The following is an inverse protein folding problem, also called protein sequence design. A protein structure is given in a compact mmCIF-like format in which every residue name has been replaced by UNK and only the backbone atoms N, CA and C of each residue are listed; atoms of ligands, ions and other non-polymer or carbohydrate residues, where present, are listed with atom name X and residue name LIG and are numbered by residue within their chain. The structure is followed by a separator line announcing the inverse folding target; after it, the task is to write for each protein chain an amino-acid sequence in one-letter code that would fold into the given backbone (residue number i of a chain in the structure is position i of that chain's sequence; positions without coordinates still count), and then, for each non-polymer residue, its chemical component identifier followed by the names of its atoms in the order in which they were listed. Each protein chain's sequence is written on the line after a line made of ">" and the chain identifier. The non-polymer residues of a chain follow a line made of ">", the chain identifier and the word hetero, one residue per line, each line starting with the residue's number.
data_IF_275607830448
#
_entry.id   IF_275607830448
#
_cell.length_a   1.000
_cell.length_b   1.000
_cell.length_c   1.000
_cell.angle_alpha   90.00
_cell.angle_beta   90.00
_cell.angle_gamma   90.00
#
_symmetry.space_group_name_H-M   'P 1'
#
loop_
_entity.id
_entity.type
_entity.pdbx_description
1 polymer ?
#
# COMPACT_ATOMS: atom_id res chain seq x y z
N UNK A 1 -0.48 18.34 19.44
CA UNK A 1 -1.40 17.42 18.14
C UNK A 1 -0.23 17.46 17.35
N UNK A 2 -0.49 16.04 16.41
CA UNK A 2 0.81 15.84 15.45
C UNK A 2 0.85 14.47 15.17
N UNK A 3 0.96 13.89 13.66
CA UNK A 3 1.48 12.96 13.36
C UNK A 3 2.83 13.08 12.98
N UNK A 4 3.59 11.88 13.77
CA UNK A 4 5.13 11.88 13.74
C UNK A 4 5.06 10.78 13.14
N UNK A 5 6.13 11.14 11.57
CA UNK A 5 6.59 9.87 10.67
C UNK A 5 7.72 9.11 11.20
N UNK A 6 8.41 7.91 11.73
CA UNK A 6 9.06 7.65 11.76
C UNK A 6 9.72 6.49 10.21
N UNK A 7 10.64 6.79 9.58
CA UNK A 7 11.43 5.50 8.95
C UNK A 7 12.65 5.51 9.32
N UNK A 8 12.68 4.45 8.82
CA UNK A 8 13.99 3.32 9.51
C UNK A 8 15.03 3.94 8.31
N UNK A 9 14.65 4.40 7.54
CA UNK A 9 15.86 4.39 6.49
C UNK A 9 15.66 6.16 5.67
N UNK A 10 16.84 6.61 5.76
CA UNK A 10 16.95 8.08 5.06
C UNK A 10 16.55 8.23 3.38
N UNK A 11 16.25 9.21 3.20
CA UNK A 11 15.56 9.96 1.81
C UNK A 11 16.66 9.15 0.76
N UNK A 12 17.88 9.34 1.02
CA UNK A 12 18.79 9.18 -0.08
C UNK A 12 18.65 7.27 -0.29
N UNK A 13 18.67 6.61 0.70
CA UNK A 13 18.66 5.23 0.80
C UNK A 13 16.95 4.69 0.25
N UNK A 14 15.99 5.20 0.89
CA UNK A 14 14.98 5.34 0.27
C UNK A 14 14.91 5.04 -1.72
N UNK A 15 15.75 6.15 -2.11
CA UNK A 15 15.95 6.34 -3.54
C UNK A 15 16.56 5.15 -4.17
N UNK A 16 17.83 4.74 -3.38
CA UNK A 16 18.08 4.08 -4.03
C UNK A 16 17.71 2.14 -3.76
N UNK A 17 17.51 2.16 -3.23
CA UNK A 17 15.81 0.61 -2.45
C UNK A 17 15.21 1.06 -3.95
N UNK A 18 14.51 1.68 -3.98
CA UNK A 18 12.72 2.30 -4.45
C UNK A 18 13.03 2.48 -6.15
N UNK A 19 14.36 2.34 -6.34
CA UNK A 19 14.39 3.27 -8.07
C UNK A 19 14.49 1.27 -9.09
N UNK A 20 13.28 1.59 -10.46
CA UNK A 20 13.38 0.82 -10.85
C UNK A 20 12.25 -0.57 -10.46
N UNK A 21 11.93 -0.57 -9.00
CA UNK A 21 10.80 -1.51 -8.86
C UNK A 21 9.52 -1.13 -8.09
N UNK A 22 9.31 -2.45 -7.53
CA UNK A 22 7.64 -2.04 -7.35
C UNK A 22 7.59 -1.91 -5.67
N UNK A 23 7.10 -0.84 -4.99
CA UNK A 23 6.70 -0.43 -3.99
C UNK A 23 5.76 -1.08 -3.29
N UNK A 24 5.57 -2.42 -2.15
CA UNK A 24 4.34 -3.27 -2.31
C UNK A 24 4.50 -3.11 -0.71
N UNK A 25 3.13 -2.00 -0.56
CA UNK A 25 2.89 -1.45 1.28
C UNK A 25 1.26 -2.36 1.59
N UNK A 26 1.79 -2.95 2.93
CA UNK A 26 0.43 -3.39 3.79
C UNK A 26 -0.64 -1.93 3.84
N UNK A 27 -2.20 -2.23 3.88
CA UNK A 27 -2.52 -1.45 3.96
C UNK A 27 -3.72 -1.12 4.91
N UNK A 28 -2.69 -0.20 5.88
CA UNK A 28 -3.44 -0.02 7.56
C UNK A 28 -4.30 0.72 8.05
N UNK A 29 -4.05 2.39 6.73
CA UNK A 29 -5.30 3.33 7.20
C UNK A 29 -5.30 4.11 5.42
N UNK A 30 -5.72 4.56 5.55
CA UNK A 30 -6.11 5.49 4.23
C UNK A 30 -4.99 6.75 4.35
N UNK A 31 -4.37 7.01 5.08
CA UNK A 31 -2.72 7.74 4.96
C UNK A 31 -1.80 7.12 4.76
N UNK A 32 -2.06 5.84 4.02
CA UNK A 32 -0.65 5.10 3.81
C UNK A 32 -0.53 5.94 2.19
N UNK A 33 -0.97 6.08 1.48
CA UNK A 33 0.09 6.55 0.26
C UNK A 33 0.37 7.45 0.35
N UNK A 34 1.04 8.69 1.48
CA UNK A 34 1.71 9.68 2.13
C UNK A 34 3.04 8.87 2.01
N UNK A 35 3.09 7.57 2.11
CA UNK A 35 4.53 7.08 1.74
C UNK A 35 5.28 7.21 0.72
N UNK A 36 4.64 7.91 -0.72
CA UNK A 36 4.98 8.27 -1.53
C UNK A 36 5.89 9.72 -1.67
N UNK A 37 5.66 10.41 -0.35
CA UNK A 37 6.26 11.74 -0.39
C UNK A 37 7.95 11.71 -0.16
N UNK A 38 8.03 10.12 0.50
CA UNK A 38 9.61 9.77 0.92
C UNK A 38 10.07 9.12 -0.21
N UNK A 39 9.83 8.41 -1.11
CA UNK A 39 10.44 7.87 -2.53
C UNK A 39 10.22 8.79 -3.64
N UNK A 40 11.73 9.36 -4.02
CA UNK A 40 11.38 9.94 -5.60
C UNK A 40 11.22 9.38 -6.58
N UNK A 41 10.40 10.04 -7.16
CA UNK A 41 9.84 9.17 -8.87
C UNK A 41 8.60 8.35 -8.11
N UNK A 42 8.30 8.62 -7.27
CA UNK A 42 7.05 7.82 -7.05
C UNK A 42 5.99 7.83 -7.73
N UNK A 43 5.22 6.80 -8.25
CA UNK A 43 4.08 6.39 -9.28
C UNK A 43 3.37 5.62 -8.95
N UNK A 44 2.27 6.60 -8.23
CA UNK A 44 0.93 5.82 -7.85
C UNK A 44 0.26 4.68 -9.20
N UNK A 45 -0.04 3.22 -9.29
CA UNK A 45 -0.72 2.55 -9.63
C UNK A 45 -2.24 2.90 -9.10
N UNK A 46 -3.65 3.29 -9.43
CA UNK A 46 -4.84 3.54 -9.42
C UNK A 46 -5.40 2.29 -10.55
N UNK A 47 -6.27 1.10 -9.73
CA UNK A 47 -7.31 0.50 -10.66
C UNK A 47 -8.44 1.30 -10.77
N UNK A 48 -9.56 0.78 -11.71
CA UNK A 48 -10.93 1.27 -11.25
C UNK A 48 -11.55 0.75 -10.28
N UNK A 49 -12.28 1.96 -8.92
CA UNK A 49 -12.52 1.48 -7.81
C UNK A 49 -11.96 1.90 -6.47
N UNK A 50 -10.58 2.75 -6.55
CA UNK A 50 -10.94 3.74 -5.98
C UNK A 50 -11.64 4.83 -5.09
N UNK A 51 -12.06 5.09 -3.77
CA UNK A 51 -13.03 6.08 -3.39
C UNK A 51 -12.55 7.42 -4.57
N UNK A 52 -13.46 8.25 -5.24
CA UNK A 52 -12.92 9.53 -5.48
C UNK A 52 -12.46 10.42 -4.81
N UNK A 53 -12.50 10.27 -3.29
CA UNK A 53 -11.86 11.03 -2.40
C UNK A 53 -10.14 10.86 -2.11
N UNK A 54 -10.12 9.56 -1.95
CA UNK A 54 -8.95 8.71 -2.12
C UNK A 54 -7.95 9.15 -3.24
N UNK A 55 -8.66 8.72 -4.38
CA UNK A 55 -7.89 9.54 -5.40
C UNK A 55 -7.61 10.59 -5.70
N UNK A 56 -8.30 11.50 -5.16
CA UNK A 56 -7.98 13.28 -4.93
C UNK A 56 -7.05 13.42 -4.06
N UNK A 57 -6.86 12.79 -2.97
CA UNK A 57 -5.63 13.28 -2.22
C UNK A 57 -4.47 12.84 -2.12
N UNK A 58 -4.27 11.36 -3.45
CA UNK A 58 -3.44 10.46 -3.59
C UNK A 58 -2.71 11.73 -5.30
N UNK A 59 -3.82 12.19 -6.39
CA UNK A 59 -3.23 13.06 -7.08
C UNK A 59 -2.54 14.30 -6.29
N UNK A 60 -3.16 14.83 -5.31
CA UNK A 60 -2.75 15.87 -4.48
C UNK A 60 -1.04 15.74 -4.21
N UNK A 61 -0.91 14.79 -3.49
CA UNK A 61 0.83 14.25 -2.53
C UNK A 61 1.27 13.91 -4.17
N UNK A 62 0.62 13.11 -5.29
CA UNK A 62 1.56 12.68 -6.68
C UNK A 62 2.09 14.48 -6.98
N UNK A 63 1.29 15.53 -6.90
CA UNK A 63 1.76 16.97 -7.78
C UNK A 63 2.25 17.42 -6.37
N UNK A 64 2.37 17.12 -5.26
CA UNK A 64 3.45 17.64 -4.34
C UNK A 64 4.59 17.29 -4.17
N UNK A 65 4.51 15.70 -4.91
CA UNK A 65 6.36 15.24 -4.49
C UNK A 65 6.77 15.28 -5.71
N UNK A 66 6.43 15.83 -6.92
CA UNK A 66 6.74 15.29 -8.48
C UNK A 66 6.58 13.73 -9.14
N UNK A 67 5.38 13.20 -7.99
CA UNK A 67 4.98 11.82 -9.00
C UNK A 67 5.00 11.67 -9.92
N UNK A 68 4.27 10.57 -10.51
CA UNK A 68 3.39 10.03 -11.32
C UNK A 68 2.38 9.29 -11.31
N UNK A 69 0.77 9.54 -11.98
CA UNK A 69 -0.53 8.99 -11.78
C UNK A 69 -0.39 7.53 -13.15
N UNK A 70 -0.70 6.18 -12.71
CA UNK A 70 -0.95 5.26 -13.99
C UNK A 70 -1.88 4.94 -13.90
N UNK A 71 -3.07 5.14 -14.47
CA UNK A 71 -3.98 4.67 -14.85
C UNK A 71 -4.25 3.35 -15.57
N UNK A 72 -4.35 2.49 -14.04
CA UNK A 72 -4.48 0.78 -14.56
C UNK A 72 -5.76 0.32 -14.86
N UNK A 73 -6.45 1.49 -15.46
CA UNK A 73 -7.65 1.26 -16.34
C UNK A 73 -7.39 0.83 -17.57
N UNK A 74 -6.35 2.38 -18.41
CA UNK A 74 -5.61 2.42 -19.31
C UNK A 74 -4.59 1.06 -19.65
N UNK A 75 -5.16 -0.04 -20.03
CA UNK A 75 -4.38 -1.28 -20.38
C UNK A 75 -3.27 -1.19 -21.65
N UNK A 76 -3.61 -0.36 -22.38
CA UNK A 76 -2.56 0.40 -23.27
C UNK A 76 -1.43 1.17 -22.94
N UNK A 77 -1.94 1.88 -22.44
CA UNK A 77 -1.04 3.04 -21.35
C UNK A 77 -0.36 2.37 -20.50
N UNK A 78 -0.99 1.62 -19.75
CA UNK A 78 -0.48 1.06 -18.36
C UNK A 78 0.63 -0.29 -19.38
N UNK A 79 0.84 -1.07 -19.92
CA UNK A 79 1.68 -1.90 -20.74
C UNK A 79 2.74 -0.77 -21.39
N UNK A 80 2.47 0.15 -22.10
CA UNK A 80 3.23 1.14 -22.70
C UNK A 80 4.57 1.50 -21.75
N UNK A 81 3.92 1.82 -20.25
CA UNK A 81 4.75 2.74 -19.61
C UNK A 81 5.81 1.59 -18.36
N UNK A 82 4.99 0.33 -18.37
CA UNK A 82 5.52 -0.90 -17.94
C UNK A 82 6.73 -1.20 -18.84
N UNK A 83 6.76 -1.40 -20.16
CA UNK A 83 7.58 -1.95 -20.99
C UNK A 83 8.57 -0.70 -20.97
N UNK A 84 8.58 0.80 -21.01
CA UNK A 84 9.42 1.70 -20.91
C UNK A 84 10.09 1.87 -19.30
N UNK A 85 9.66 1.19 -18.10
CA UNK A 85 9.82 0.94 -16.93
C UNK A 85 10.76 -0.43 -17.04
N UNK A 86 10.77 -1.12 -17.69
CA UNK A 86 11.86 -2.68 -17.96
C UNK A 86 13.37 -2.09 -18.82
N UNK A 87 12.70 -1.28 -19.87
CA UNK A 87 14.05 -0.71 -20.31
C UNK A 87 14.31 0.20 -19.73
N UNK A 88 14.43 1.39 -19.26
CA UNK A 88 14.52 2.46 -18.29
C UNK A 88 14.23 2.64 -17.06
N UNK A 89 14.71 1.57 -15.89
CA UNK A 89 14.41 1.86 -14.96
C UNK A 89 14.23 2.54 -13.74
N UNK A 90 15.60 3.29 -14.33
CA UNK A 90 15.63 4.88 -13.85
C UNK A 90 14.56 6.10 -13.09
N UNK A 91 15.05 6.47 -12.12
CA UNK A 91 13.86 7.31 -11.78
C UNK A 91 12.60 6.96 -11.76
N UNK A 92 11.83 6.04 -11.50
CA UNK A 92 10.80 5.33 -11.34
C UNK A 92 10.31 4.51 -10.08
N UNK A 93 9.62 4.56 -9.28
CA UNK A 93 9.23 3.59 -7.80
C UNK A 93 7.32 3.41 -8.14
N UNK A 94 7.13 2.36 -8.42
CA UNK A 94 5.47 2.11 -8.62
C UNK A 94 5.00 1.32 -6.88
N UNK A 95 4.25 2.79 -6.30
CA UNK A 95 3.76 2.08 -5.35
C UNK A 95 2.35 1.29 -5.95
N UNK A 96 2.46 0.45 -4.73
CA UNK A 96 1.25 -0.49 -5.00
C UNK A 96 0.51 -1.25 -3.38
N UNK A 97 -0.63 -1.00 -2.89
CA UNK A 97 -1.30 -1.78 -2.07
C UNK A 97 -2.23 -3.13 -2.00
N UNK A 98 -1.00 -4.51 -2.29
CA UNK A 98 -1.72 -5.38 -2.94
C UNK A 98 -3.01 -5.88 -1.99
N UNK A 99 -2.74 -5.76 -0.70
CA UNK A 99 -3.97 -5.72 0.11
C UNK A 99 -5.43 -5.46 -0.89
N UNK A 100 -5.76 -4.35 -1.19
CA UNK A 100 -6.67 -3.91 -1.61
C UNK A 100 -7.57 -3.15 -0.63
N UNK A 101 -7.50 -3.34 0.52
CA UNK A 101 -8.34 -3.09 1.54
C UNK A 101 -7.91 -2.83 3.06
N UNK A 102 -8.01 -1.76 3.62
CA UNK A 102 -7.32 -1.25 5.25
C UNK A 102 -7.93 -2.63 6.22
N UNK A 103 -6.66 -3.26 6.63
CA UNK A 103 -6.71 -4.16 7.54
C UNK A 103 -7.09 -3.48 8.88
N UNK A 104 -6.90 -4.33 10.12
CA UNK A 104 -6.97 -3.72 11.38
C UNK A 104 -5.66 -4.26 11.65
N UNK A 105 -4.41 -3.67 11.66
CA UNK A 105 -3.27 -4.16 12.07
C UNK A 105 -2.97 -5.06 12.80
N UNK A 106 -3.80 -6.28 13.25
CA UNK A 106 -3.47 -7.60 13.54
C UNK A 106 -3.16 -8.68 12.82
N UNK A 107 -3.71 -8.44 11.22
CA UNK A 107 -3.11 -9.36 9.95
C UNK A 107 -3.83 -8.80 9.39
N UNK A 108 -2.91 -9.31 7.74
CA UNK A 108 -2.53 -8.72 6.54
C UNK A 108 -3.59 -9.80 6.04
N UNK A 109 -4.78 -9.25 4.82
CA UNK A 109 -5.36 -9.90 3.62
C UNK A 109 -4.19 -10.40 2.85
N UNK A 110 -4.43 -11.02 2.48
CA UNK A 110 -3.89 -11.87 1.26
C UNK A 110 -3.53 -11.02 0.01
N UNK A 111 -2.52 -10.94 -0.34
CA UNK A 111 -1.83 -9.96 -1.13
C UNK A 111 -2.44 -10.74 -2.72
N UNK A 112 -3.26 -9.63 -3.79
CA UNK A 112 -3.30 -10.10 -5.22
C UNK A 112 -1.95 -9.91 -5.83
N UNK A 113 -1.77 -11.04 -6.33
CA UNK A 113 -0.43 -11.18 -7.74
C UNK A 113 -0.16 -9.87 -8.28
N UNK A 114 -1.64 -9.45 -8.79
CA UNK A 114 -1.96 -7.99 -9.86
C UNK A 114 -0.49 -7.49 -10.52
N UNK A 115 0.66 -6.72 -9.76
CA UNK A 115 1.65 -5.46 -10.14
C UNK A 115 2.81 -6.24 -10.16
N UNK A 116 2.57 -7.37 -8.71
CA UNK A 116 4.07 -8.01 -8.05
C UNK A 116 4.33 -9.26 -9.10
N UNK A 117 3.24 -9.48 -10.09
CA UNK A 117 3.75 -10.83 -10.60
C UNK A 117 4.19 -10.33 -12.22
N UNK A 118 4.81 -8.88 -12.27
CA UNK A 118 4.95 -8.26 -13.51
C UNK A 118 6.80 -8.11 -13.50
N UNK A 119 7.07 -9.05 -13.23
CA UNK A 119 8.44 -9.49 -13.51
C UNK A 119 9.31 -7.96 -13.31
N UNK A 120 8.96 -7.39 -12.26
CA UNK A 120 10.11 -6.65 -11.37
C UNK A 120 9.96 -6.60 -9.98
N UNK A 121 11.32 -6.18 -9.61
CA UNK A 121 11.95 -6.15 -8.25
C UNK A 121 10.69 -5.68 -7.60
N UNK A 122 10.50 -6.28 -6.18
CA UNK A 122 9.67 -5.87 -5.07
C UNK A 122 10.13 -5.46 -3.96
N UNK A 123 9.84 -4.22 -3.38
CA UNK A 123 10.19 -3.50 -2.08
C UNK A 123 9.22 -3.55 -1.25
N UNK A 124 9.20 -4.85 -0.42
CA UNK A 124 7.97 -5.32 0.39
C UNK A 124 7.86 -3.54 1.63
N UNK A 125 7.08 -2.56 2.17
CA UNK A 125 7.07 -1.51 2.81
C UNK A 125 6.06 -2.36 3.90
N UNK A 126 6.57 -2.57 5.30
CA UNK A 126 6.15 -2.53 6.30
C UNK A 126 5.70 -1.44 7.31
N UNK A 127 4.16 -0.91 7.14
CA UNK A 127 3.36 0.43 7.55
C UNK A 127 3.12 0.30 8.89
N UNK A 128 3.33 0.85 9.92
CA UNK A 128 2.18 0.22 10.96
C UNK A 128 1.88 1.92 11.59
N UNK A 129 0.22 2.00 12.12
CA UNK A 129 0.05 3.23 12.83
C UNK A 129 -0.34 2.94 14.33
N UNK A 130 0.24 3.77 15.00
CA UNK A 130 0.00 3.60 16.38
C UNK A 130 -0.49 5.11 16.20
N UNK A 131 -2.25 4.46 17.40
CA UNK A 131 -3.28 5.49 17.84
C UNK A 131 -3.10 5.62 19.41
N UNK A 132 -3.61 6.48 19.73
CA UNK A 132 -3.63 6.45 21.94
C UNK A 132 -4.99 5.57 21.96
N UNK A 133 -4.91 5.05 22.83
CA UNK A 133 -5.67 4.04 23.79
C UNK A 133 -5.89 2.92 22.97
N UNK A 134 -5.19 2.05 21.94
CA UNK A 134 -5.50 1.09 21.27
C UNK A 134 -6.58 1.47 20.06
N UNK A 135 -7.05 2.60 19.65
CA UNK A 135 -7.88 2.96 18.83
C UNK A 135 -7.59 2.25 17.31
N UNK A 136 -8.72 1.87 16.53
CA UNK A 136 -8.22 1.48 14.64
C UNK A 136 -8.30 2.17 14.12
N UNK A 137 -7.32 3.07 13.54
CA UNK A 137 -7.50 3.75 12.49
C UNK A 137 -9.04 4.29 11.48
N UNK A 138 -9.19 2.49 11.14
CA UNK A 138 -10.54 2.50 9.96
C UNK A 138 -10.96 1.53 10.82
N UNK A 139 -12.34 1.82 11.42
CA UNK A 139 -13.52 0.96 12.11
C UNK A 139 -14.04 0.33 10.85
N UNK A 140 -14.28 -0.81 11.04
CA UNK A 140 -14.92 -1.69 9.82
C UNK A 140 -15.90 -1.24 8.58
N UNK A 141 -16.89 -0.69 9.68
CA UNK A 141 -17.66 0.13 9.10
C UNK A 141 -17.58 1.68 8.79
N UNK A 142 -16.44 2.40 8.85
CA UNK A 142 -16.45 3.94 8.64
C UNK A 142 -15.84 3.62 7.34
N UNK A 143 -16.33 4.95 6.49
CA UNK A 143 -16.40 5.50 5.48
C UNK A 143 -14.35 5.80 5.53
N UNK A 144 -14.42 5.84 4.30
CA UNK A 144 -12.60 6.74 4.08
C UNK A 144 -12.88 8.42 4.64
N UNK A 145 -13.51 9.11 4.30
CA UNK A 145 -13.52 10.17 5.07
C UNK A 145 -13.91 10.35 6.35
N UNK A 146 -14.73 9.45 7.09
CA UNK A 146 -14.77 9.29 8.44
C UNK A 146 -13.21 8.68 9.31
N UNK A 147 -12.62 7.74 8.36
CA UNK A 147 -11.18 7.29 8.81
C UNK A 147 -10.21 8.23 8.54
N UNK A 148 -10.21 8.93 7.83
CA UNK A 148 -9.42 10.02 7.62
C UNK A 148 -9.19 10.90 8.67
N UNK A 149 -10.76 11.61 8.89
CA UNK A 149 -11.30 12.74 10.10
C UNK A 149 -10.60 12.31 11.10
N UNK A 150 -11.03 11.06 11.81
CA UNK A 150 -10.71 10.15 12.76
C UNK A 150 -9.01 10.45 12.93
N UNK A 151 -7.99 10.41 11.96
CA UNK A 151 -6.23 9.96 12.49
C UNK A 151 -6.09 11.46 12.71
N UNK A 152 -6.61 12.30 11.90
CA UNK A 152 -6.43 13.85 12.07
C UNK A 152 -7.02 14.30 12.80
N UNK A 153 -7.90 13.93 13.84
CA UNK A 153 -8.42 14.34 15.08
C UNK A 153 -8.00 13.50 16.28
N UNK A 154 -7.08 12.99 15.90
CA UNK A 154 -6.13 12.29 17.19
C UNK A 154 -5.41 13.07 18.08
N UNK A 155 -5.07 12.93 18.87
CA UNK A 155 -3.99 14.14 19.87
C UNK A 155 -2.74 13.96 19.52
N UNK A 156 -2.18 12.42 18.92
CA UNK A 156 -1.15 12.47 18.19
C UNK A 156 -1.31 10.69 17.15
N UNK A 157 -0.50 10.57 16.59
CA UNK A 157 -0.41 9.39 15.57
C UNK A 157 1.31 8.97 15.56
N UNK A 158 1.43 8.31 15.43
CA UNK A 158 2.59 7.36 14.59
C UNK A 158 2.21 6.69 13.64
N UNK A 159 3.49 7.27 12.80
CA UNK A 159 3.64 6.37 11.56
C UNK A 159 4.61 6.10 11.24
N UNK A 160 4.85 4.33 11.21
CA UNK A 160 6.15 3.80 11.51
C UNK A 160 6.48 3.13 9.82
N UNK A 161 7.48 3.10 9.12
CA UNK A 161 6.99 2.84 7.51
C UNK A 161 8.86 2.47 7.98
N UNK A 162 8.95 1.22 7.23
CA UNK A 162 10.23 0.23 7.14
C UNK A 162 10.22 -0.77 5.69
N UNK A 163 10.78 0.23 5.01
CA UNK A 163 11.31 -0.86 3.71
C UNK A 163 12.26 -1.63 3.58
N UNK A 164 11.46 -3.17 3.65
CA UNK A 164 12.40 -4.33 3.73
C UNK A 164 13.15 -4.56 2.76
N UNK A 165 14.21 -5.39 2.66
CA UNK A 165 15.11 -6.20 1.57
C UNK A 165 14.26 -6.34 0.43
N UNK A 166 15.02 -6.46 -0.84
CA UNK A 166 14.25 -6.07 -2.38
C UNK A 166 14.04 -7.72 -2.69
N UNK A 167 12.96 -7.90 -3.27
CA UNK A 167 12.68 -9.58 -3.50
C UNK A 167 12.72 -9.61 -4.85
N UNK A 168 13.32 -9.81 -5.92
CA UNK A 168 13.08 -11.08 -7.15
C UNK A 168 12.16 -12.40 -7.24
N UNK A 169 10.99 -11.91 -7.98
CA UNK A 169 10.34 -13.26 -8.36
C UNK A 169 11.54 -14.22 -8.83
N UNK A 170 11.25 -15.11 -8.89
CA UNK A 170 11.93 -16.61 -9.29
C UNK A 170 11.52 -17.34 -10.68
N UNK A 171 11.94 -17.10 -11.46
CA UNK A 171 11.21 -18.07 -12.87
C UNK A 171 9.91 -19.08 -12.69
N UNK A 172 10.84 -20.08 -11.92
CA UNK A 172 9.33 -20.98 -11.50
C UNK A 172 8.11 -20.67 -10.54
N UNK A 173 8.50 -19.26 -9.98
CA UNK A 173 7.44 -19.07 -9.10
C UNK A 173 6.36 -18.55 -10.06
N UNK A 174 5.12 -19.00 -8.93
CA UNK A 174 3.57 -18.60 -9.12
C UNK A 174 3.91 -17.01 -9.04
N UNK A 175 3.17 -16.00 -10.03
CA UNK A 175 2.74 -14.44 -9.35
C UNK A 175 2.10 -14.90 -8.12
N UNK A 176 1.13 -15.52 -7.94
CA UNK A 176 0.35 -15.64 -6.49
C UNK A 176 1.33 -16.21 -5.26
N UNK A 177 2.20 -17.12 -5.63
CA UNK A 177 3.23 -17.61 -4.58
C UNK A 177 4.30 -16.27 -3.81
N UNK A 178 4.63 -15.74 -5.19
CA UNK A 178 5.33 -14.77 -5.28
C UNK A 178 4.57 -13.03 -4.27
N UNK A 179 3.38 -13.33 -4.52
CA UNK A 179 2.55 -12.18 -3.52
C UNK A 179 2.48 -12.33 -2.33
N UNK A 180 2.32 -13.81 -2.02
CA UNK A 180 2.01 -14.86 -0.64
C UNK A 180 3.64 -14.47 0.13
N UNK A 181 4.53 -14.81 -0.64
CA UNK A 181 6.06 -14.35 -0.19
C UNK A 181 5.85 -12.76 0.32
N UNK A 182 5.82 -12.20 -0.62
CA UNK A 182 5.83 -10.36 -0.25
C UNK A 182 5.02 -10.45 1.29
N UNK A 183 3.88 -11.00 1.16
CA UNK A 183 2.89 -10.66 2.77
C UNK A 183 3.93 -11.26 3.43
N UNK A 184 4.28 -12.61 3.46
CA UNK A 184 4.56 -13.39 4.48
C UNK A 184 6.09 -12.59 4.76
N UNK A 185 6.74 -12.07 4.23
CA UNK A 185 7.77 -11.10 4.43
C UNK A 185 7.62 -9.64 5.51
N UNK A 186 6.39 -8.86 5.20
CA UNK A 186 5.93 -7.98 5.54
C UNK A 186 5.21 -8.29 6.95
N UNK A 187 4.41 -9.69 7.12
CA UNK A 187 3.85 -10.13 8.41
C UNK A 187 4.73 -10.60 9.36
N UNK A 188 5.76 -11.29 8.98
CA UNK A 188 7.36 -11.52 9.46
C UNK A 188 7.67 -9.74 10.36
N UNK A 189 8.01 -9.18 9.80
CA UNK A 189 8.40 -7.92 10.13
C UNK A 189 7.59 -7.35 11.13
N UNK A 190 6.22 -7.11 10.52
CA UNK A 190 5.36 -6.44 12.05
C UNK A 190 5.05 -7.49 13.12
N UNK A 191 5.28 -8.63 12.97
CA UNK A 191 4.90 -9.45 14.10
C UNK A 191 3.34 -9.71 14.26
N UNK A 192 2.93 -10.17 12.98
CA UNK A 192 1.26 -9.98 12.68
C UNK A 192 0.97 -11.68 11.39
N UNK A 193 -0.50 -12.02 11.45
CA UNK A 193 -0.45 -12.63 10.69
C UNK A 193 -0.56 -12.43 9.00
N UNK A 194 0.09 -13.55 8.16
CA UNK A 194 -0.31 -13.36 6.89
C UNK A 194 -1.44 -14.48 6.66
N UNK A 195 -2.34 -13.79 6.54
CA UNK A 195 -3.89 -14.64 6.38
C UNK A 195 -4.27 -14.74 4.90
N UNK A 196 -5.12 -16.03 4.64
CA UNK A 196 -5.87 -16.25 3.52
C UNK A 196 -7.01 -15.38 3.04
N UNK A 197 -7.45 -14.61 3.78
CA UNK A 197 -8.35 -13.84 3.76
C UNK A 197 -8.83 -12.54 2.93
N UNK A 198 -9.30 -12.38 1.91
CA UNK A 198 -9.14 -11.31 0.95
C UNK A 198 -10.13 -10.54 1.33
N UNK A 199 -10.08 -9.32 0.27
CA UNK A 199 -11.07 -7.95 0.38
C UNK A 199 -12.44 -8.55 0.24
N UNK A 200 -12.41 -9.60 -0.78
CA UNK A 200 -14.16 -9.84 -0.85
C UNK A 200 -14.60 -10.45 -0.12
N UNK A 201 -14.41 -11.47 0.93
CA UNK A 201 -14.35 -11.87 1.69
C UNK A 201 -14.45 -11.14 3.18
N UNK A 202 -13.60 -10.05 3.27
CA UNK A 202 -13.73 -8.08 4.36
C UNK A 202 -15.24 -7.83 3.59
N UNK A 203 -15.73 -7.59 2.29
CA UNK A 203 -16.83 -6.61 1.62
C UNK A 203 -17.95 -7.80 2.30
N UNK A 204 -18.09 -9.30 1.67
CA UNK A 204 -19.44 -10.08 2.31
C UNK A 204 -19.68 -9.99 3.54
N UNK A 205 -18.23 -9.92 4.36
CA UNK A 205 -18.66 -10.01 5.88
C UNK A 205 -19.46 -8.83 6.61
N UNK A 206 -19.08 -7.44 6.06
CA UNK A 206 -19.36 -6.46 5.97
C UNK A 206 -21.09 -6.03 5.50
N UNK A 207 -21.48 -6.87 4.33
CA UNK A 207 -22.84 -7.46 4.31
C UNK A 207 -24.23 -8.14 5.09
N UNK A 208 -23.28 -9.19 5.67
CA UNK A 208 -23.83 -9.92 6.59
C UNK A 208 -24.02 -9.52 8.01
N UNK A 209 -22.87 -9.03 8.48
CA UNK A 209 -22.74 -7.53 9.54
C UNK A 209 -23.83 -6.90 9.93
N UNK A 210 -24.45 -6.32 8.97
CA UNK A 210 -25.34 -5.23 8.56
C UNK A 210 -26.63 -5.84 8.51
N UNK A 211 -26.88 -7.38 7.76
CA UNK A 211 -28.31 -8.08 7.71
C UNK A 211 -28.62 -8.77 9.40
N UNK A 212 -26.93 -8.72 10.43
CA UNK A 212 -27.45 -9.33 11.75
C UNK A 212 -27.78 -8.05 13.01
N UNK A 213 -27.37 -7.02 12.26
CA UNK A 213 -27.14 -5.70 13.26
C UNK A 213 -27.63 -4.41 11.80
N UNK A 214 -29.09 -4.51 12.54
CA UNK A 214 -29.15 -3.00 11.66
C UNK A 214 -29.36 -1.73 12.57
#
# INVERSE_FOLDING_TARGET
>A
MGIRIRCTHSSRQIALLTDGCVVAANHVSVIDPFAILAMPGATLVASSGYNRFIAFTAFLLLKCSGGQFWNGADKKAFSRNLHKLRTHPQGTALYTTPEATINNGRGLYRFRAGLLSRGLPVVPLAGRLILPFGLVASPLHASGLASFLRVLMMPWAICEMTYLERLERQEQQSGQAFADQVQARIAQHLGIAATLWTREDKHQYRQLDKQVRP
#
